data_IF_006293595917
#
_entry.id   IF_006293595917
#
_cell.length_a   1.000
_cell.length_b   1.000
_cell.length_c   1.000
_cell.angle_alpha   90.00
_cell.angle_beta   90.00
_cell.angle_gamma   90.00
#
_symmetry.space_group_name_H-M   'P 1'
#
loop_
_entity.id
_entity.type
_entity.pdbx_description
1 polymer ?
#
# COMPACT_ATOMS: atom_id res chain seq x y z
N UNK A 1 -17.36 15.64 13.71
CA UNK A 1 -17.25 14.09 13.52
C UNK A 1 -15.68 14.73 12.93
N UNK A 2 -14.27 14.25 13.96
CA UNK A 2 -13.33 15.42 13.57
C UNK A 2 -12.40 14.00 13.05
N UNK A 3 -12.42 14.21 11.58
CA UNK A 3 -11.61 12.95 11.07
C UNK A 3 -9.77 13.47 10.93
N UNK A 4 -8.93 12.72 12.00
CA UNK A 4 -7.65 13.37 12.13
C UNK A 4 -7.02 12.13 11.20
N UNK A 5 -6.03 12.30 10.03
CA UNK A 5 -6.04 10.94 9.62
C UNK A 5 -4.24 11.27 9.52
N UNK A 6 -4.25 10.98 10.89
CA UNK A 6 -2.64 10.83 11.03
C UNK A 6 -1.94 9.52 12.06
N UNK A 7 -2.31 8.93 12.26
CA UNK A 7 -2.17 7.64 12.52
C UNK A 7 -2.77 6.09 12.27
N UNK A 8 -3.61 6.17 10.87
CA UNK A 8 -3.53 5.09 10.44
C UNK A 8 -2.01 4.71 10.37
N UNK A 9 -1.88 4.11 11.14
CA UNK A 9 -0.96 2.22 10.89
C UNK A 9 -1.78 1.62 10.23
N UNK A 10 -1.28 2.37 8.29
CA UNK A 10 -1.94 1.69 7.18
C UNK A 10 -1.03 0.28 7.59
N UNK A 11 -1.92 -0.62 8.45
CA UNK A 11 -1.93 -2.26 8.09
C UNK A 11 -2.57 -2.55 6.67
N UNK A 12 -1.81 -1.91 5.52
CA UNK A 12 -2.42 -1.65 3.90
C UNK A 12 -2.12 -3.73 3.89
N UNK A 13 -3.23 -4.47 4.34
CA UNK A 13 -2.52 -5.47 3.66
C UNK A 13 -2.74 -5.77 2.22
N UNK A 14 -2.88 -5.02 1.35
CA UNK A 14 -2.80 -4.94 0.39
C UNK A 14 -1.06 -4.55 -0.33
N UNK A 15 -0.55 -3.73 0.55
CA UNK A 15 0.99 -3.55 0.28
C UNK A 15 1.62 -3.07 1.32
N UNK A 16 3.15 -4.18 1.03
CA UNK A 16 4.19 -3.63 2.16
C UNK A 16 5.07 -2.74 1.51
N UNK A 17 5.45 -1.74 2.39
CA UNK A 17 6.39 -0.77 2.11
C UNK A 17 8.00 -1.06 2.36
N UNK A 18 8.85 -1.02 1.92
CA UNK A 18 9.86 -1.99 1.53
C UNK A 18 11.05 -0.67 1.24
N UNK A 19 11.51 0.20 2.33
CA UNK A 19 12.09 1.37 2.08
C UNK A 19 11.28 2.52 1.18
N UNK A 20 11.68 2.57 0.41
CA UNK A 20 10.83 3.76 -0.71
C UNK A 20 10.13 3.20 -1.83
N UNK A 21 9.88 1.94 -1.82
CA UNK A 21 9.14 0.88 -2.50
C UNK A 21 8.41 0.67 -2.31
N UNK A 22 7.12 0.25 -3.11
CA UNK A 22 5.54 -0.12 -2.04
C UNK A 22 5.98 -1.87 -2.81
N UNK A 23 5.85 -3.03 -2.14
CA UNK A 23 5.29 -4.33 -2.49
C UNK A 23 4.03 -4.80 -2.10
N UNK A 24 3.31 -5.12 -3.75
CA UNK A 24 2.05 -6.05 -3.44
C UNK A 24 2.39 -7.27 -2.26
N UNK A 25 1.28 -7.55 -1.43
CA UNK A 25 1.48 -8.58 -1.04
C UNK A 25 0.95 -10.19 -1.89
N UNK A 26 0.26 -9.51 -2.70
CA UNK A 26 -0.43 -10.43 -3.44
C UNK A 26 0.22 -11.37 -4.97
N UNK A 27 0.99 -10.74 -5.49
CA UNK A 27 2.00 -11.34 -6.56
C UNK A 27 3.38 -10.40 -6.56
N UNK A 28 3.63 -10.02 -4.75
CA UNK A 28 5.00 -9.54 -4.69
C UNK A 28 6.04 -8.78 -6.25
N UNK A 29 5.49 -7.97 -6.94
CA UNK A 29 5.71 -6.96 -7.02
C UNK A 29 6.01 -5.94 -6.94
N UNK A 30 7.04 -5.12 -7.05
CA UNK A 30 7.34 -3.54 -6.31
C UNK A 30 6.97 -2.36 -7.63
N UNK A 31 6.78 -1.37 -6.69
CA UNK A 31 6.48 -0.14 -7.11
C UNK A 31 6.61 1.16 -6.60
N UNK A 32 6.83 2.00 -6.81
CA UNK A 32 7.99 3.01 -6.81
C UNK A 32 6.38 4.19 -6.20
N UNK A 33 5.08 4.26 -6.13
CA UNK A 33 4.28 4.45 -5.64
C UNK A 33 3.10 3.85 -5.27
N UNK A 34 2.62 4.43 -4.29
CA UNK A 34 1.48 3.85 -3.52
C UNK A 34 0.48 3.09 -4.54
N UNK A 35 -0.49 4.00 -4.96
CA UNK A 35 -1.53 3.84 -6.14
C UNK A 35 -1.20 2.80 -6.59
N UNK A 36 -0.19 2.20 -7.61
CA UNK A 36 0.59 1.47 -8.30
C UNK A 36 0.36 0.10 -7.64
N UNK A 37 0.82 0.23 -6.42
CA UNK A 37 0.35 -1.00 -6.17
C UNK A 37 -0.89 -1.07 -4.62
N UNK A 38 -1.71 -0.12 -5.10
CA UNK A 38 -3.05 -0.86 -4.63
C UNK A 38 -3.72 -0.76 -6.01
N UNK A 39 -3.75 -0.56 -6.98
CA UNK A 39 -4.08 -0.78 -8.37
C UNK A 39 -4.04 -2.16 -8.85
N UNK A 40 -2.17 -2.87 -8.66
CA UNK A 40 -2.19 -3.81 -8.73
C UNK A 40 -2.70 -4.64 -7.75
N UNK A 41 -2.81 -4.80 -6.37
CA UNK A 41 -3.80 -5.56 -5.57
C UNK A 41 -5.58 -5.20 -5.58
N UNK A 42 -5.77 -4.25 -6.07
CA UNK A 42 -7.12 -4.43 -6.32
C UNK A 42 -7.31 -5.27 -8.09
N UNK A 43 -6.41 -5.42 -8.60
CA UNK A 43 -6.78 -6.27 -9.71
C UNK A 43 -6.32 -7.67 -9.98
N UNK A 44 -6.02 -8.10 -8.65
CA UNK A 44 -5.90 -9.62 -8.62
C UNK A 44 -7.16 -10.21 -7.62
#
# INVERSE_FOLDING_TARGET
>A
MSMNPKDEKIKSEKYKRVGAKYVCKQCKKQFFTKEDAEACFDSH
#
